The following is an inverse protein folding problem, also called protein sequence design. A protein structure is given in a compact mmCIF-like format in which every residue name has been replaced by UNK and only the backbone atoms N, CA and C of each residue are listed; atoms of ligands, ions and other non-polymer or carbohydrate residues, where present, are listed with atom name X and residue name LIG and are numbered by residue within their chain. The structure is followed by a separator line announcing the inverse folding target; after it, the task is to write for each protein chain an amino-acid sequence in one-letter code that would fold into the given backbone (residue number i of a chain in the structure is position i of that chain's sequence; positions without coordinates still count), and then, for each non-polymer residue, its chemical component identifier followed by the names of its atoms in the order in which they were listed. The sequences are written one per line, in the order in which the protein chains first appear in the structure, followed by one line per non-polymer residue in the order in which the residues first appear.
data_IF_631471723145
#
_entry.id   IF_631471723145
#
_cell.length_a   1.000
_cell.length_b   1.000
_cell.length_c   1.000
_cell.angle_alpha   90.00
_cell.angle_beta   90.00
_cell.angle_gamma   90.00
#
_symmetry.space_group_name_H-M   'P 1'
#
loop_
_entity.id
_entity.type
_entity.pdbx_description
1 polymer ?
#
# COMPACT_ATOMS: atom_id res chain seq x y z
N UNK A 1 -8.62 77.22 8.42
CA UNK A 1 -9.88 77.46 7.20
C UNK A 1 -9.64 76.25 6.62
N UNK A 2 -11.29 76.16 6.39
CA UNK A 2 -11.82 74.81 5.95
C UNK A 2 -11.83 74.41 4.43
N UNK A 3 -11.21 72.77 4.92
CA UNK A 3 -11.42 72.72 3.10
C UNK A 3 -12.54 71.41 2.97
N UNK A 4 -13.33 71.50 2.17
CA UNK A 4 -14.33 70.81 1.97
C UNK A 4 -14.55 69.11 2.17
N UNK A 5 -14.77 68.27 2.78
CA UNK A 5 -15.70 67.16 2.15
C UNK A 5 -16.27 67.47 0.93
N UNK A 6 -16.19 65.69 0.05
CA UNK A 6 -16.78 65.84 -1.01
C UNK A 6 -16.50 64.15 -0.96
N UNK A 7 -18.47 64.00 -0.10
CA UNK A 7 -19.11 62.62 -0.62
C UNK A 7 -19.08 62.09 -1.86
N UNK A 8 -18.60 61.77 -2.36
CA UNK A 8 -19.03 60.73 -4.09
C UNK A 8 -19.74 58.91 -3.49
N UNK A 9 -20.79 58.88 -3.55
CA UNK A 9 -21.73 58.09 -3.50
C UNK A 9 -21.47 57.22 -4.83
N UNK A 10 -20.96 56.50 -5.23
CA UNK A 10 -21.11 55.70 -6.25
C UNK A 10 -21.24 54.13 -6.13
N UNK A 11 -22.43 54.01 -6.50
CA UNK A 11 -23.04 52.55 -6.00
C UNK A 11 -22.50 51.16 -6.34
N UNK A 12 -22.41 50.57 -5.77
CA UNK A 12 -21.78 48.66 -5.54
C UNK A 12 -23.14 48.02 -6.37
N UNK A 13 -23.18 47.57 -7.55
CA UNK A 13 -23.46 46.62 -8.25
C UNK A 13 -22.74 45.53 -7.97
N UNK A 14 -23.03 44.67 -6.87
CA UNK A 14 -22.77 43.32 -6.59
C UNK A 14 -23.36 42.21 -7.69
N UNK A 15 -22.85 41.70 -9.09
CA UNK A 15 -22.93 40.94 -9.71
C UNK A 15 -22.66 39.62 -8.62
N UNK A 16 -23.39 38.72 -8.21
CA UNK A 16 -22.63 37.49 -7.52
C UNK A 16 -23.40 37.08 -8.81
N UNK A 17 -22.09 36.46 -8.95
CA UNK A 17 -22.06 35.06 -10.22
C UNK A 17 -21.88 34.12 -8.88
N UNK A 18 -23.26 33.45 -8.59
CA UNK A 18 -23.10 32.46 -7.98
C UNK A 18 -22.79 30.96 -8.86
N UNK A 19 -21.28 31.09 -8.88
CA UNK A 19 -20.63 29.51 -9.23
C UNK A 19 -21.19 28.35 -8.59
N UNK A 20 -22.21 27.73 -8.45
CA UNK A 20 -22.56 26.48 -7.47
C UNK A 20 -21.22 25.72 -7.91
N UNK A 21 -20.43 25.43 -6.89
CA UNK A 21 -19.86 24.05 -7.38
C UNK A 21 -20.71 23.06 -7.19
N UNK A 22 -21.40 22.34 -7.56
CA UNK A 22 -21.64 20.69 -6.96
C UNK A 22 -20.83 20.01 -7.03
N UNK A 23 -20.18 19.70 -5.52
CA UNK A 23 -20.05 18.87 -5.54
C UNK A 23 -20.16 17.80 -5.50
N UNK A 24 -19.62 16.75 -6.74
CA UNK A 24 -19.96 15.24 -7.00
C UNK A 24 -19.67 15.06 -5.65
N UNK A 25 -21.12 14.63 -5.26
CA UNK A 25 -21.42 13.38 -3.54
C UNK A 25 -20.86 12.26 -5.07
N UNK A 26 -19.46 11.67 -4.96
CA UNK A 26 -19.33 10.26 -5.29
C UNK A 26 -20.95 9.44 -4.26
N UNK A 27 -21.70 8.81 -4.57
CA UNK A 27 -22.90 8.42 -4.63
C UNK A 27 -22.07 6.74 -4.71
N UNK A 28 -21.33 6.30 -3.26
CA UNK A 28 -20.56 4.93 -2.94
C UNK A 28 -22.34 4.29 -3.41
N UNK A 29 -22.10 3.46 -4.30
CA UNK A 29 -23.02 1.84 -4.81
C UNK A 29 -24.13 2.54 -4.09
N UNK A 30 -25.06 2.64 -4.85
CA UNK A 30 -26.71 2.96 -4.49
C UNK A 30 -26.71 1.07 -5.56
N UNK A 31 -26.89 0.16 -4.64
CA UNK A 31 -27.50 -1.17 -4.59
C UNK A 31 -28.56 -1.38 -5.47
N UNK A 32 -28.81 -1.14 -7.19
CA UNK A 32 -30.07 -1.64 -7.90
C UNK A 32 -30.12 -3.13 -7.58
N UNK A 33 -30.95 -3.03 -6.82
CA UNK A 33 -31.49 -4.38 -6.64
C UNK A 33 -32.72 -4.86 -7.92
N UNK A 34 -31.99 -5.25 -9.32
CA UNK A 34 -32.49 -5.50 -10.37
C UNK A 34 -32.20 -7.08 -10.48
N UNK A 35 -32.72 -7.73 -10.06
CA UNK A 35 -32.95 -9.00 -10.27
C UNK A 35 -32.97 -9.58 -11.41
N UNK A 36 -32.37 -10.34 -12.21
CA UNK A 36 -32.33 -11.47 -13.47
C UNK A 36 -31.31 -12.35 -13.80
N UNK A 37 -30.96 -12.92 -12.02
CA UNK A 37 -30.51 -14.87 -12.39
C UNK A 37 -29.50 -14.64 -13.06
N UNK A 38 -28.35 -14.50 -12.72
CA UNK A 38 -27.00 -14.91 -12.56
C UNK A 38 -26.17 -14.63 -11.60
N UNK A 39 -26.16 -15.56 -10.50
CA UNK A 39 -25.58 -15.29 -9.72
C UNK A 39 -23.67 -14.91 -10.04
N UNK A 40 -23.95 -13.46 -9.99
CA UNK A 40 -22.66 -13.47 -9.72
C UNK A 40 -21.63 -13.09 -8.77
N UNK A 41 -21.61 -14.75 -8.87
CA UNK A 41 -20.29 -15.16 -7.39
C UNK A 41 -19.29 -14.49 -7.41
N UNK A 42 -19.49 -13.60 -6.90
CA UNK A 42 -17.93 -12.84 -6.34
C UNK A 42 -17.22 -13.45 -5.76
N UNK A 43 -16.46 -14.60 -6.34
CA UNK A 43 -15.70 -15.51 -5.60
C UNK A 43 -14.90 -13.86 -4.79
N UNK A 44 -14.80 -13.75 -3.70
CA UNK A 44 -13.82 -13.51 -2.63
C UNK A 44 -13.04 -14.38 -2.46
N UNK A 45 -11.83 -14.26 -3.67
CA UNK A 45 -10.70 -15.50 -2.85
C UNK A 45 -10.49 -15.27 -2.10
N UNK A 46 -10.33 -15.59 -0.81
CA UNK A 46 -9.52 -14.78 0.02
C UNK A 46 -7.95 -15.78 0.04
N UNK A 47 -7.16 -14.47 -0.30
CA UNK A 47 -5.64 -15.41 -0.08
C UNK A 47 -5.33 -16.21 0.87
N UNK A 48 -4.29 -17.78 0.08
CA UNK A 48 -4.00 -18.35 0.79
C UNK A 48 -3.62 -17.81 2.04
N UNK A 49 -3.42 -18.34 3.57
CA UNK A 49 -2.24 -17.68 4.57
C UNK A 49 -1.23 -17.66 4.16
N UNK A 50 -0.41 -18.55 3.17
CA UNK A 50 1.02 -18.73 2.93
C UNK A 50 1.49 -17.11 2.18
N UNK A 51 -0.11 -16.70 1.17
CA UNK A 51 -0.06 -15.81 -0.21
C UNK A 51 0.16 -14.24 0.94
N UNK A 52 -0.69 -14.63 2.14
CA UNK A 52 -0.68 -13.20 3.05
C UNK A 52 0.36 -12.93 3.48
N UNK A 53 0.68 -14.26 4.24
CA UNK A 53 2.13 -14.29 4.81
C UNK A 53 3.33 -13.83 3.80
N UNK A 54 3.91 -14.11 2.74
CA UNK A 54 4.98 -13.76 1.97
C UNK A 54 4.68 -12.32 1.70
N UNK A 55 3.55 -11.68 1.33
CA UNK A 55 3.33 -9.89 1.16
C UNK A 55 3.53 -9.67 1.81
N UNK A 56 3.05 -9.97 3.59
CA UNK A 56 3.25 -8.99 4.54
C UNK A 56 4.61 -9.29 4.67
N UNK A 57 5.85 -10.39 4.89
CA UNK A 57 6.71 -9.88 4.87
C UNK A 57 7.86 -9.13 4.15
N UNK A 58 7.68 -8.89 2.65
CA UNK A 58 8.02 -8.18 1.64
C UNK A 58 7.49 -6.64 1.96
N UNK A 59 6.46 -6.61 2.05
CA UNK A 59 6.18 -5.28 2.68
C UNK A 59 6.44 -4.68 3.79
N UNK A 60 6.61 -5.66 4.84
CA UNK A 60 7.59 -5.38 5.90
C UNK A 60 9.23 -4.61 5.68
N UNK A 61 9.63 -5.56 5.27
CA UNK A 61 11.30 -5.81 4.90
C UNK A 61 11.31 -4.47 4.15
N UNK A 62 10.38 -3.86 2.95
CA UNK A 62 10.24 -2.95 2.24
C UNK A 62 10.44 -1.86 3.36
N UNK A 63 9.10 -1.51 4.23
CA UNK A 63 9.59 -0.19 4.82
C UNK A 63 10.27 0.23 5.71
N UNK A 64 11.16 -1.30 6.58
CA UNK A 64 11.98 -0.95 7.07
C UNK A 64 13.76 -0.94 6.14
N UNK A 65 13.56 -0.86 5.10
CA UNK A 65 14.65 -0.58 4.68
C UNK A 65 14.71 0.45 3.34
N UNK A 66 14.00 1.47 3.66
CA UNK A 66 13.85 2.99 2.85
C UNK A 66 12.19 2.49 1.86
N UNK A 67 11.78 1.62 2.13
CA UNK A 67 11.12 1.34 0.61
C UNK A 67 10.97 1.28 -0.67
N UNK A 68 10.13 0.97 -1.83
CA UNK A 68 10.08 0.41 -3.03
C UNK A 68 11.03 1.25 -3.49
N UNK A 69 11.28 2.81 -3.24
CA UNK A 69 12.95 3.61 -4.14
C UNK A 69 14.07 3.10 -3.66
N UNK A 70 14.57 3.03 -2.53
CA UNK A 70 15.46 2.70 -2.02
C UNK A 70 15.62 1.05 -1.63
N UNK A 71 15.13 -0.09 -1.56
CA UNK A 71 15.58 -0.84 -0.93
C UNK A 71 13.97 -2.33 -2.04
N UNK A 72 14.61 -3.56 -3.00
CA UNK A 72 13.97 -4.43 -3.39
C UNK A 72 14.41 -5.62 -2.55
N UNK A 73 13.49 -6.55 -2.18
CA UNK A 73 13.79 -7.86 -1.91
C UNK A 73 13.98 -9.28 -2.92
N UNK A 74 14.33 -10.17 -2.68
CA UNK A 74 14.69 -10.90 -3.47
C UNK A 74 13.72 -11.36 -4.56
N UNK A 75 13.75 -12.47 -5.57
CA UNK A 75 12.46 -12.14 -6.06
C UNK A 75 11.60 -13.68 -5.66
N UNK A 76 12.02 -14.13 -5.09
CA UNK A 76 11.77 -15.28 -4.38
C UNK A 76 10.45 -14.74 -3.55
N UNK A 77 10.38 -13.43 -3.31
CA UNK A 77 9.00 -13.06 -2.36
C UNK A 77 8.21 -12.14 -3.21
N UNK A 78 8.37 -12.07 -5.10
CA UNK A 78 7.57 -11.84 -6.07
C UNK A 78 6.11 -13.07 -6.23
N UNK A 79 6.10 -13.25 -5.83
CA UNK A 79 5.42 -14.50 -6.12
C UNK A 79 5.45 -15.72 -5.04
N UNK A 80 4.25 -16.40 -5.26
CA UNK A 80 3.48 -17.39 -4.31
C UNK A 80 4.25 -18.79 -4.37
N UNK A 81 4.29 -19.14 -5.98
CA UNK A 81 5.63 -20.56 -6.42
C UNK A 81 7.02 -20.45 -5.69
N UNK A 82 8.14 -18.86 -5.92
CA UNK A 82 9.07 -18.89 -5.60
C UNK A 82 9.16 -18.40 -4.59
N UNK A 83 8.10 -17.98 -3.39
CA UNK A 83 8.13 -17.75 -1.91
C UNK A 83 8.77 -18.92 -1.10
N UNK A 84 8.70 -19.97 -1.68
CA UNK A 84 8.92 -21.16 -0.77
C UNK A 84 10.71 -21.30 -0.52
N UNK A 85 11.29 -21.15 -1.54
CA UNK A 85 13.13 -20.67 -1.95
C UNK A 85 13.44 -19.79 -0.87
N UNK A 86 12.51 -18.61 -0.14
CA UNK A 86 12.90 -18.40 0.87
C UNK A 86 11.67 -18.49 2.17
N UNK A 87 11.50 -19.14 2.31
CA UNK A 87 10.69 -20.22 3.50
C UNK A 87 11.45 -20.77 4.09
N UNK A 88 11.94 -20.26 5.44
CA UNK A 88 13.04 -20.98 6.57
C UNK A 88 12.12 -22.21 7.07
N UNK A 89 11.17 -21.77 7.82
CA UNK A 89 10.10 -22.29 8.90
C UNK A 89 8.65 -21.87 8.86
N UNK A 90 7.62 -22.70 8.85
CA UNK A 90 6.43 -23.08 9.42
C UNK A 90 5.98 -23.90 10.10
N UNK A 91 6.40 -23.90 11.94
CA UNK A 91 6.15 -24.45 12.74
C UNK A 91 5.23 -23.83 13.62
N UNK A 92 5.67 -22.14 13.35
CA UNK A 92 4.81 -21.20 14.09
C UNK A 92 4.96 -19.88 13.31
N UNK A 93 3.99 -20.49 12.95
CA UNK A 93 3.56 -18.87 11.32
C UNK A 93 4.71 -19.55 10.57
N UNK A 94 5.00 -18.58 9.37
CA UNK A 94 5.49 -18.77 8.56
C UNK A 94 6.88 -17.74 8.40
N UNK A 95 7.90 -17.94 8.70
CA UNK A 95 9.23 -17.71 8.25
C UNK A 95 10.03 -17.74 7.51
N UNK A 96 10.10 -16.43 6.62
CA UNK A 96 10.96 -15.63 5.53
C UNK A 96 12.02 -15.71 5.90
N UNK A 97 13.11 -15.88 5.28
CA UNK A 97 15.28 -15.28 5.03
C UNK A 97 15.03 -15.01 3.50
N UNK A 98 15.30 -13.95 3.60
CA UNK A 98 15.74 -13.41 1.98
C UNK A 98 16.73 -12.29 2.03
N UNK A 99 17.42 -11.87 0.87
CA UNK A 99 18.40 -10.80 0.04
C UNK A 99 17.55 -9.68 0.10
N UNK A 100 18.07 -8.82 0.06
CA UNK A 100 17.63 -7.43 -0.37
C UNK A 100 18.85 -6.72 -0.90
N UNK A 101 18.51 -5.72 -1.70
CA UNK A 101 19.35 -4.43 -2.11
C UNK A 101 19.07 -3.75 -2.93
N UNK A 102 19.68 -2.35 -3.32
CA UNK A 102 18.67 -1.31 -3.95
C UNK A 102 18.21 -1.94 -5.14
N UNK A 103 16.94 -1.32 -5.97
CA UNK A 103 16.11 -1.29 -7.05
C UNK A 103 17.41 -2.36 -8.57
N UNK A 104 16.45 -3.28 -8.49
CA UNK A 104 17.18 -3.86 -9.80
C UNK A 104 18.62 -4.89 -8.95
N UNK A 105 19.20 -4.71 -8.08
CA UNK A 105 20.39 -5.64 -7.76
C UNK A 105 20.32 -6.66 -8.23
N UNK A 106 19.54 -7.78 -8.47
CA UNK A 106 19.64 -9.22 -8.96
C UNK A 106 19.51 -9.32 -10.57
N UNK A 107 18.93 -7.68 -10.89
CA UNK A 107 19.15 -8.19 -12.30
C UNK A 107 20.39 -7.68 -13.12
N UNK A 108 20.99 -6.80 -12.17
CA UNK A 108 22.62 -5.87 -11.97
C UNK A 108 23.47 -6.90 -11.90
N UNK A 109 23.11 -7.94 -10.95
CA UNK A 109 24.55 -9.10 -10.31
C UNK A 109 25.24 -8.13 -9.17
N UNK A 110 24.52 -7.25 -8.79
CA UNK A 110 24.92 -6.49 -7.74
C UNK A 110 24.63 -7.25 -6.30
N UNK A 111 26.12 -7.39 -5.36
CA UNK A 111 25.86 -8.14 -4.09
C UNK A 111 24.81 -7.35 -3.31
N UNK A 112 23.92 -8.27 -2.66
CA UNK A 112 22.89 -7.96 -1.90
C UNK A 112 23.57 -6.85 -0.68
N UNK A 113 22.70 -6.07 0.15
CA UNK A 113 23.35 -5.30 1.21
C UNK A 113 22.40 -5.26 2.44
N UNK A 114 21.50 -6.19 2.22
CA UNK A 114 20.38 -6.53 3.44
C UNK A 114 19.69 -7.98 3.68
N UNK A 115 20.34 -8.48 4.60
CA UNK A 115 19.42 -9.85 5.09
C UNK A 115 18.27 -9.32 5.76
N UNK A 116 17.10 -10.36 5.26
CA UNK A 116 16.16 -9.96 6.53
C UNK A 116 15.29 -11.10 6.91
N UNK A 117 14.69 -11.38 8.10
CA UNK A 117 14.81 -12.82 8.21
C UNK A 117 13.05 -12.26 8.90
N UNK A 118 12.12 -12.49 9.09
CA UNK A 118 11.10 -12.00 9.17
C UNK A 118 9.70 -13.70 9.75
N UNK A 119 9.06 -13.43 10.38
CA UNK A 119 8.19 -14.67 10.89
C UNK A 119 6.60 -14.06 11.10
N UNK A 120 6.16 -14.36 10.19
CA UNK A 120 4.59 -13.88 9.96
C UNK A 120 3.27 -15.06 10.42
N UNK A 121 2.59 -14.51 11.53
CA UNK A 121 1.46 -15.17 12.36
C UNK A 121 -0.08 -14.87 11.14
N UNK A 122 -0.64 -15.77 10.69
CA UNK A 122 -1.84 -15.42 9.90
C UNK A 122 -2.81 -16.32 10.58
N UNK A 123 -2.76 -16.82 12.34
CA UNK A 123 -3.77 -16.93 12.93
C UNK A 123 -5.00 -15.97 13.69
N UNK A 124 -5.88 -15.71 12.33
CA UNK A 124 -6.56 -14.49 13.41
C UNK A 124 -5.90 -13.23 12.90
N UNK A 125 -5.29 -12.23 13.82
CA UNK A 125 -4.75 -11.00 12.85
C UNK A 125 -3.33 -11.11 12.19
N UNK A 126 -3.22 -10.78 11.26
CA UNK A 126 -1.46 -11.04 10.72
C UNK A 126 -0.54 -9.89 11.58
N UNK A 127 0.61 -11.11 11.59
CA UNK A 127 1.55 -10.43 12.85
C UNK A 127 2.92 -10.60 12.44
N UNK A 128 3.83 -9.35 12.35
CA UNK A 128 4.79 -9.70 11.89
C UNK A 128 6.10 -9.84 13.36
N UNK A 129 7.05 -10.54 13.17
CA UNK A 129 7.77 -10.59 14.57
C UNK A 129 8.99 -10.69 13.40
N UNK A 130 9.93 -9.52 13.56
CA UNK A 130 11.48 -9.35 13.14
C UNK A 130 12.68 -9.93 13.95
N UNK A 131 12.90 -11.06 13.18
CA UNK A 131 14.08 -11.71 13.65
C UNK A 131 15.40 -11.21 13.39
N UNK A 132 15.91 -10.77 12.44
CA UNK A 132 16.71 -10.44 11.79
C UNK A 132 16.35 -9.34 10.65
N UNK A 133 17.23 -8.30 10.16
CA UNK A 133 17.48 -6.76 9.57
C UNK A 133 18.87 -6.71 9.26
N UNK A 134 20.14 -6.75 8.82
CA UNK A 134 21.08 -5.66 8.63
C UNK A 134 21.86 -6.37 7.60
N UNK A 135 23.00 -6.73 7.61
CA UNK A 135 23.94 -6.77 6.06
C UNK A 135 23.61 -9.27 6.43
N UNK A 136 24.08 -9.61 5.24
CA UNK A 136 23.73 -10.61 5.00
C UNK A 136 25.35 -11.55 5.56
N UNK A 137 24.27 -12.21 6.30
CA UNK A 137 25.37 -13.71 7.22
C UNK A 137 25.98 -14.70 6.60
#
# INVERSE_FOLDING_TARGET
MPGKVLLILMGALSLSSGFAFKALSHDVCEKDSSMNGLDDLVIVVDPKPTQRAFNFARMRAEALNGGISQYQAQSCMYSHQSSKDCLADEKNGFTYRFLGGAPGWEVLKLPPTVETEIRIYTDGETKAELIYNGFPR
#
